data_IF_698615616026
#
_entry.id   IF_698615616026
#
_cell.length_a   1.000
_cell.length_b   1.000
_cell.length_c   1.000
_cell.angle_alpha   90.00
_cell.angle_beta   90.00
_cell.angle_gamma   90.00
#
_symmetry.space_group_name_H-M   'P 1'
#
loop_
_entity.id
_entity.type
_entity.pdbx_description
1 polymer ?
#
# COMPACT_ATOMS: atom_id res chain seq x y z
N UNK A 1 -3.33 -10.28 -2.22
CA UNK A 1 -3.93 -9.81 -3.49
C UNK A 1 -2.87 -10.55 -4.75
N UNK A 2 -3.97 -11.28 -4.98
CA UNK A 2 -2.65 -11.65 -6.28
C UNK A 2 -2.62 -10.68 -7.46
N UNK A 3 -1.87 -10.78 -8.38
CA UNK A 3 -1.50 -10.06 -9.56
C UNK A 3 -1.22 -10.67 -10.81
N UNK A 4 -0.98 -11.76 -10.57
CA UNK A 4 -0.52 -12.86 -11.71
C UNK A 4 -1.19 -12.80 -12.96
N UNK A 5 -2.81 -12.98 -12.81
CA UNK A 5 -3.27 -13.20 -13.96
C UNK A 5 -4.20 -11.77 -14.34
N UNK A 6 -4.49 -10.67 -13.71
CA UNK A 6 -5.08 -9.65 -13.66
C UNK A 6 -4.57 -8.12 -12.63
N UNK A 7 -4.49 -7.26 -13.14
CA UNK A 7 -3.13 -6.19 -13.01
C UNK A 7 -3.46 -4.76 -12.96
N UNK A 8 -3.86 -3.97 -11.76
CA UNK A 8 -3.23 -2.47 -12.50
C UNK A 8 -1.84 -1.55 -12.14
N UNK A 9 -2.19 -0.48 -12.37
CA UNK A 9 -0.51 -0.03 -12.32
C UNK A 9 -0.01 -0.40 -11.09
N UNK A 10 -0.66 -0.13 -9.77
CA UNK A 10 0.03 -0.03 -8.51
C UNK A 10 1.15 -1.62 -8.23
N UNK A 11 1.03 -2.21 -9.02
CA UNK A 11 1.56 -3.68 -9.18
C UNK A 11 3.10 -3.55 -9.69
N UNK A 12 3.09 -2.33 -10.14
CA UNK A 12 4.76 -1.88 -10.85
C UNK A 12 5.68 -0.89 -9.60
N UNK A 13 4.58 -0.40 -8.88
CA UNK A 13 5.20 0.55 -7.75
C UNK A 13 6.10 -0.33 -7.02
N UNK A 14 7.48 -0.23 -7.08
CA UNK A 14 8.88 -0.53 -6.24
C UNK A 14 9.04 -0.20 -4.75
N UNK A 15 9.45 -1.28 -4.25
CA UNK A 15 9.87 -0.74 -2.90
C UNK A 15 11.11 0.51 -2.60
N UNK A 16 11.12 1.32 -1.76
CA UNK A 16 11.59 2.00 -0.75
C UNK A 16 11.47 1.66 0.67
N UNK A 17 12.99 1.99 1.19
CA UNK A 17 12.96 1.97 2.45
C UNK A 17 12.49 3.92 3.12
N UNK A 18 12.70 4.33 2.41
CA UNK A 18 11.87 5.70 1.75
C UNK A 18 10.75 6.10 0.59
N UNK A 19 9.92 5.69 1.31
CA UNK A 19 8.73 5.59 0.34
C UNK A 19 7.99 7.44 0.36
N UNK A 20 7.64 7.52 -0.76
CA UNK A 20 6.77 8.79 -1.06
C UNK A 20 4.79 8.12 -1.38
N UNK A 21 4.59 7.06 -1.74
CA UNK A 21 3.01 6.74 -1.64
C UNK A 21 2.94 6.11 -0.37
N UNK A 22 1.44 6.27 0.66
CA UNK A 22 0.82 5.58 1.43
C UNK A 22 -0.10 4.35 1.23
N UNK A 23 0.14 2.87 1.16
CA UNK A 23 -1.18 2.15 1.51
C UNK A 23 -2.07 2.47 2.47
N UNK A 24 -3.40 2.85 2.10
CA UNK A 24 -5.03 2.90 3.02
C UNK A 24 -5.84 2.43 2.15
N UNK A 25 -5.91 1.43 4.10
CA UNK A 25 -7.62 0.64 3.13
C UNK A 25 -8.91 1.76 3.70
N UNK A 26 -9.86 1.60 2.43
CA UNK A 26 -10.84 2.09 2.44
C UNK A 26 -12.14 1.25 2.43
N UNK A 27 -13.43 1.56 2.93
CA UNK A 27 -14.49 0.85 2.67
C UNK A 27 -15.20 1.98 1.78
N UNK A 28 -16.18 2.37 1.04
CA UNK A 28 -16.83 2.42 0.46
C UNK A 28 -18.39 1.98 -0.40
N UNK A 29 -17.85 0.51 -1.11
CA UNK A 29 -18.90 -0.32 -1.11
C UNK A 29 -19.90 -0.90 -0.01
N UNK A 30 -19.21 -1.48 0.46
CA UNK A 30 -19.54 -2.19 1.93
C UNK A 30 -18.70 -2.03 2.79
N UNK A 31 -19.52 -2.58 4.50
CA UNK A 31 -19.09 -2.55 5.55
C UNK A 31 -17.91 -3.69 6.03
N UNK A 32 -17.75 -4.45 5.03
CA UNK A 32 -16.42 -5.90 5.25
C UNK A 32 -15.25 -5.49 5.46
N UNK A 33 -14.90 -5.34 6.98
CA UNK A 33 -13.33 -4.87 7.33
C UNK A 33 -12.12 -5.99 6.59
N UNK A 34 -12.72 -6.94 6.15
CA UNK A 34 -12.20 -8.03 6.06
C UNK A 34 -11.39 -8.06 4.34
N UNK A 35 -11.67 -7.58 3.91
CA UNK A 35 -12.09 -6.92 2.25
C UNK A 35 -11.92 -5.70 1.78
N UNK A 36 -11.40 -4.61 2.47
CA UNK A 36 -11.08 -3.71 2.13
C UNK A 36 -10.73 -3.04 1.00
N UNK A 37 -10.84 -2.01 0.18
CA UNK A 37 -10.09 -1.80 -1.04
C UNK A 37 -8.60 -1.03 -0.73
N UNK A 38 -7.84 -1.39 -1.44
CA UNK A 38 -6.14 -0.82 -1.29
C UNK A 38 -6.39 0.66 -2.10
N UNK A 39 -5.83 1.29 -1.62
CA UNK A 39 -5.97 2.91 -2.10
C UNK A 39 -4.64 3.32 -1.81
N UNK A 40 -4.04 4.06 -2.88
CA UNK A 40 -2.32 4.61 -2.44
C UNK A 40 -2.81 6.10 -2.63
N UNK A 41 -1.58 7.06 -1.80
CA UNK A 41 -1.74 8.60 -1.12
C UNK A 41 -0.55 8.69 -1.30
N UNK A 42 -0.25 9.82 -1.54
CA UNK A 42 1.04 10.74 -1.78
C UNK A 42 1.24 11.02 -0.27
N UNK A 43 2.54 10.61 0.07
CA UNK A 43 2.69 11.31 1.99
C UNK A 43 3.42 12.55 1.60
N UNK A 44 4.34 12.61 0.26
CA UNK A 44 4.65 14.45 0.20
C UNK A 44 4.60 14.85 -1.50
N UNK A 45 4.91 15.98 -1.45
CA UNK A 45 4.58 16.76 -2.69
C UNK A 45 5.65 15.84 -3.69
N UNK A 46 4.87 15.27 -4.72
CA UNK A 46 5.95 14.40 -5.53
C UNK A 46 6.64 15.32 -6.81
N UNK A 47 7.83 15.46 -7.10
CA UNK A 47 7.87 16.17 -8.38
C UNK A 47 7.82 15.73 -9.18
N UNK A 48 7.57 16.24 -10.51
CA UNK A 48 7.28 15.14 -11.91
C UNK A 48 8.70 14.33 -12.24
N UNK A 49 7.94 13.05 -12.78
CA UNK A 49 9.51 11.93 -12.57
C UNK A 49 9.52 11.19 -12.20
N UNK A 50 9.27 11.47 -10.85
CA UNK A 50 9.78 11.13 -9.63
C UNK A 50 9.11 9.77 -9.73
N UNK A 51 10.16 8.85 -9.13
CA UNK A 51 9.39 7.16 -8.99
C UNK A 51 8.41 7.25 -7.59
N UNK A 52 7.25 6.48 -8.36
CA UNK A 52 6.63 5.96 -6.94
C UNK A 52 6.73 4.85 -6.34
N UNK A 53 7.18 5.13 -5.13
CA UNK A 53 7.53 4.18 -4.34
C UNK A 53 6.85 3.41 -2.91
N UNK A 54 6.78 2.03 -2.51
CA UNK A 54 5.56 2.20 -1.65
C UNK A 54 6.70 0.96 -0.60
N UNK A 55 6.65 1.34 0.77
CA UNK A 55 6.87 0.35 1.93
C UNK A 55 6.25 -0.88 1.46
N UNK A 56 6.93 -2.08 1.32
CA UNK A 56 6.16 -3.74 1.49
C UNK A 56 6.00 -4.29 2.73
N UNK A 57 6.60 -3.39 3.38
CA UNK A 57 6.61 -4.31 4.61
C UNK A 57 7.03 -5.93 5.01
N UNK A 58 8.63 -5.35 5.04
CA UNK A 58 8.80 -6.71 5.25
C UNK A 58 9.12 -6.52 6.81
N UNK A 59 9.12 -7.87 6.93
CA UNK A 59 8.22 -8.32 8.90
C UNK A 59 10.03 -8.31 8.93
N UNK A 60 10.46 -7.35 9.43
CA UNK A 60 11.68 -7.08 10.20
C UNK A 60 11.21 -7.52 11.51
N UNK A 61 10.92 -8.09 12.18
CA UNK A 61 10.57 -8.82 14.25
C UNK A 61 10.60 -7.74 14.95
N UNK A 62 10.79 -6.66 14.80
CA UNK A 62 10.71 -5.46 15.06
C UNK A 62 9.90 -4.78 15.24
N UNK A 63 9.02 -4.26 13.53
CA UNK A 63 7.95 -3.86 13.53
C UNK A 63 6.20 -4.25 13.97
N UNK A 64 6.40 -4.15 15.44
CA UNK A 64 5.54 -4.97 15.95
C UNK A 64 3.74 -4.83 15.15
N UNK A 65 3.15 -6.03 15.50
CA UNK A 65 2.10 -6.66 14.93
C UNK A 65 1.20 -5.19 14.66
N UNK A 66 0.79 -4.64 13.48
CA UNK A 66 -0.46 -3.76 12.91
C UNK A 66 -1.62 -4.66 13.78
N UNK A 67 -2.31 -3.63 14.60
CA UNK A 67 -3.06 -3.86 15.02
C UNK A 67 -4.59 -4.01 14.79
N UNK A 68 -4.32 -4.03 13.40
CA UNK A 68 -5.49 -4.35 12.44
C UNK A 68 -6.20 -5.98 12.46
N UNK A 69 -6.39 -6.55 13.79
CA UNK A 69 -7.07 -7.45 14.32
C UNK A 69 -7.68 -7.54 15.76
N UNK A 70 -8.75 -6.93 16.41
CA UNK A 70 -9.54 -6.86 17.30
C UNK A 70 -10.92 -6.64 16.92
#
# INVERSE_FOLDING_TARGET
MDVSKMRNVACYMSHSSTPNVLVQFVLYDHNNLMFPHIMLFAMENIPPLRELSLDYGVADEWTGKLAICN
#
